data_IF_600723497785
#
_entry.id   IF_600723497785
#
_cell.length_a   1.000
_cell.length_b   1.000
_cell.length_c   1.000
_cell.angle_alpha   90.00
_cell.angle_beta   90.00
_cell.angle_gamma   90.00
#
_symmetry.space_group_name_H-M   'P 1'
#
loop_
_entity.id
_entity.type
_entity.pdbx_description
1 polymer ?
#
# COMPACT_ATOMS: atom_id res chain seq x y z
N UNK A 1 -29.60 18.32 2.90
CA UNK A 1 -28.94 17.21 2.77
C UNK A 1 -29.62 16.26 1.60
N UNK A 2 -30.95 16.64 0.98
CA UNK A 2 -30.90 15.91 -0.65
C UNK A 2 -30.04 16.16 -1.79
N UNK A 3 -30.01 17.42 -2.06
CA UNK A 3 -28.65 17.84 -2.67
C UNK A 3 -26.99 17.32 -2.55
N UNK A 4 -26.34 17.04 -1.38
CA UNK A 4 -25.61 16.32 -1.03
C UNK A 4 -25.12 14.97 -1.52
N UNK A 5 -26.30 14.06 -1.35
CA UNK A 5 -26.90 12.58 -1.41
C UNK A 5 -26.50 12.15 -2.98
N UNK A 6 -27.50 13.09 -3.79
CA UNK A 6 -27.09 13.50 -5.35
C UNK A 6 -25.91 13.95 -5.69
N UNK A 7 -24.66 14.76 -5.48
CA UNK A 7 -23.86 14.79 -5.77
C UNK A 7 -22.26 13.87 -5.49
N UNK A 8 -22.78 12.99 -4.26
CA UNK A 8 -22.26 11.85 -3.79
C UNK A 8 -22.42 10.61 -5.00
N UNK A 9 -23.87 10.39 -5.32
CA UNK A 9 -24.15 9.95 -6.29
C UNK A 9 -23.86 9.94 -7.92
N UNK A 10 -23.66 11.30 -8.46
CA UNK A 10 -22.89 11.28 -9.43
C UNK A 10 -21.13 11.02 -9.60
N UNK A 11 -20.86 11.57 -8.30
CA UNK A 11 -19.53 11.21 -8.04
C UNK A 11 -18.82 9.40 -8.30
N UNK A 12 -20.11 8.60 -7.93
CA UNK A 12 -19.79 7.39 -7.93
C UNK A 12 -19.89 6.60 -9.62
N UNK A 13 -20.94 7.53 -10.38
CA UNK A 13 -21.15 6.89 -11.76
C UNK A 13 -19.44 7.48 -12.92
N UNK A 14 -18.87 7.96 -12.58
CA UNK A 14 -17.94 8.65 -13.18
C UNK A 14 -16.10 8.31 -12.89
N UNK A 15 -15.97 7.46 -12.24
CA UNK A 15 -14.53 6.93 -11.75
C UNK A 15 -14.23 6.15 -12.81
N UNK A 16 -15.04 5.94 -13.93
CA UNK A 16 -14.44 4.92 -15.50
C UNK A 16 -14.06 6.04 -16.20
N UNK A 17 -14.47 7.15 -16.14
CA UNK A 17 -14.41 8.54 -17.36
C UNK A 17 -13.76 9.78 -16.58
N UNK A 18 -13.47 9.82 -15.24
CA UNK A 18 -12.36 11.24 -14.90
C UNK A 18 -11.28 11.13 -15.19
N UNK A 19 -10.67 12.33 -15.33
CA UNK A 19 -9.49 12.46 -16.13
C UNK A 19 -8.17 11.99 -14.62
N UNK A 20 -6.78 11.97 -15.32
CA UNK A 20 -6.14 11.48 -14.42
C UNK A 20 -6.12 12.80 -13.20
N UNK A 21 -5.83 13.85 -14.08
CA UNK A 21 -5.93 15.04 -13.03
C UNK A 21 -7.08 15.20 -12.12
N UNK A 22 -8.42 14.81 -12.55
CA UNK A 22 -9.60 14.70 -11.41
C UNK A 22 -9.67 13.93 -10.42
N UNK A 23 -9.13 12.42 -10.82
CA UNK A 23 -8.59 11.76 -9.90
C UNK A 23 -7.44 11.98 -8.91
N UNK A 24 -6.90 12.90 -9.01
CA UNK A 24 -5.82 13.72 -8.68
C UNK A 24 -6.25 14.27 -7.52
N UNK A 25 -7.25 15.25 -7.71
CA UNK A 25 -7.82 16.59 -7.38
C UNK A 25 -8.47 16.16 -6.27
N UNK A 26 -9.41 15.13 -6.59
CA UNK A 26 -10.36 14.12 -5.61
C UNK A 26 -9.88 13.77 -4.60
N UNK A 27 -8.26 12.90 -3.89
CA UNK A 27 -7.36 12.40 -3.41
C UNK A 27 -6.80 13.46 -2.47
N UNK A 28 -6.49 14.51 -2.74
CA UNK A 28 -6.30 16.14 -2.19
C UNK A 28 -7.22 16.87 -1.25
N UNK A 29 -8.68 16.52 -1.99
CA UNK A 29 -9.73 17.62 -1.78
C UNK A 29 -10.05 16.73 -0.31
N UNK A 30 -9.90 14.77 -0.51
CA UNK A 30 -10.44 14.34 0.55
C UNK A 30 -9.33 14.65 1.88
N UNK A 31 -8.09 15.02 1.80
CA UNK A 31 -7.56 14.76 2.89
C UNK A 31 -8.34 16.43 3.21
N UNK A 32 -7.94 17.33 2.63
CA UNK A 32 -8.80 18.66 3.20
C UNK A 32 -9.99 18.55 4.20
N UNK A 33 -11.00 17.33 3.42
CA UNK A 33 -12.15 17.20 4.37
C UNK A 33 -11.84 16.85 5.84
N UNK A 34 -10.64 15.50 5.52
CA UNK A 34 -10.69 15.26 6.81
C UNK A 34 -9.83 15.95 8.01
N UNK A 35 -8.89 17.00 7.56
CA UNK A 35 -8.35 17.81 7.80
C UNK A 35 -9.27 18.90 8.47
N UNK A 36 -9.81 19.29 7.51
CA UNK A 36 -11.14 20.71 8.26
C UNK A 36 -11.95 19.85 9.06
N UNK A 37 -12.10 18.74 9.52
CA UNK A 37 -13.41 17.99 10.29
C UNK A 37 -14.31 17.94 9.56
N UNK A 38 -14.53 18.33 8.19
CA UNK A 38 -15.87 17.85 7.35
C UNK A 38 -16.90 16.43 7.60
N UNK A 39 -15.05 15.54 7.50
CA UNK A 39 -15.84 14.89 7.79
C UNK A 39 -15.16 14.04 9.29
N UNK A 40 -15.64 13.64 10.16
CA UNK A 40 -14.85 13.12 11.28
C UNK A 40 -14.54 11.77 10.99
N UNK A 41 -12.92 11.16 11.01
CA UNK A 41 -11.73 10.57 10.77
C UNK A 41 -12.13 9.51 11.51
N UNK A 42 -13.28 8.53 10.88
CA UNK A 42 -13.67 7.21 11.14
C UNK A 42 -12.75 6.08 10.10
N UNK A 43 -12.82 4.70 10.61
CA UNK A 43 -12.34 3.77 9.84
C UNK A 43 -12.66 3.95 8.76
N UNK A 44 -14.56 4.04 8.00
CA UNK A 44 -15.10 3.63 6.73
C UNK A 44 -14.62 5.33 5.80
N UNK A 45 -14.50 6.54 6.88
CA UNK A 45 -14.74 7.66 5.87
C UNK A 45 -13.34 7.57 5.25
N UNK A 46 -12.25 7.15 6.85
CA UNK A 46 -10.29 7.00 5.92
C UNK A 46 -10.02 5.98 4.84
N UNK A 47 -11.11 5.14 4.96
CA UNK A 47 -10.74 3.55 4.01
C UNK A 47 -11.60 4.44 2.62
N UNK A 48 -12.73 5.33 2.60
CA UNK A 48 -13.12 5.94 1.28
C UNK A 48 -12.15 6.99 0.81
N UNK A 49 -11.54 7.54 1.61
CA UNK A 49 -10.73 8.93 1.30
C UNK A 49 -9.45 8.01 0.36
N UNK A 50 -8.76 6.90 1.30
CA UNK A 50 -7.71 6.59 0.75
C UNK A 50 -7.91 5.73 -0.74
N UNK A 51 -9.45 4.91 -0.46
CA UNK A 51 -9.84 4.16 -2.19
C UNK A 51 -9.35 5.60 -3.04
N UNK A 52 -10.05 6.60 -3.05
CA UNK A 52 -9.79 7.83 -4.33
C UNK A 52 -8.03 7.63 -4.43
N UNK A 53 -7.44 8.29 -3.39
CA UNK A 53 -5.83 8.62 -3.59
C UNK A 53 -5.11 6.83 -3.92
N UNK A 54 -5.82 5.83 -4.03
CA UNK A 54 -5.24 4.44 -4.88
C UNK A 54 -5.71 4.34 -6.24
N UNK A 55 -7.05 5.19 -6.84
CA UNK A 55 -7.12 5.20 -7.99
C UNK A 55 -6.87 6.43 -8.49
N UNK A 56 -6.29 7.68 -7.69
CA UNK A 56 -5.06 8.69 -8.21
C UNK A 56 -3.64 8.15 -8.48
N UNK A 57 -3.61 7.26 -7.39
CA UNK A 57 -1.43 6.49 -7.77
C UNK A 57 -1.66 5.50 -8.91
N UNK A 58 -2.70 4.87 -9.16
CA UNK A 58 -2.67 3.70 -10.15
C UNK A 58 -2.52 4.77 -11.80
N UNK A 59 -3.88 5.63 -11.70
CA UNK A 59 -3.46 6.52 -13.36
C UNK A 59 -1.79 7.22 -13.15
N UNK A 60 -1.51 7.86 -11.78
CA UNK A 60 -0.12 8.39 -11.78
C UNK A 60 0.90 7.44 -10.65
N UNK A 61 1.42 6.76 -11.21
CA UNK A 61 2.07 5.99 -10.20
C UNK A 61 3.67 6.72 -9.25
N UNK A 62 4.28 7.23 -10.33
CA UNK A 62 5.43 8.56 -10.00
C UNK A 62 5.27 9.47 -9.10
N UNK A 63 3.95 9.89 -8.49
CA UNK A 63 3.39 11.12 -8.09
C UNK A 63 3.57 10.88 -6.75
N UNK A 64 4.59 11.32 -6.26
CA UNK A 64 4.87 11.32 -4.49
C UNK A 64 3.92 11.94 -3.57
N UNK A 65 3.24 12.62 -4.20
CA UNK A 65 2.28 14.03 -3.91
C UNK A 65 0.97 13.26 -3.38
N UNK A 66 0.65 12.53 -4.07
CA UNK A 66 -0.59 11.23 -3.93
C UNK A 66 -0.40 10.51 -2.27
N UNK A 67 1.41 9.80 -2.56
CA UNK A 67 1.43 8.37 -1.69
C UNK A 67 1.61 9.77 -0.15
N UNK A 68 2.32 11.15 0.15
CA UNK A 68 2.14 11.86 0.68
C UNK A 68 0.59 12.03 1.80
N UNK A 69 -0.43 12.52 0.60
CA UNK A 69 -2.02 12.47 0.61
C UNK A 69 -2.10 11.26 1.67
N UNK A 70 -1.94 10.01 1.49
CA UNK A 70 -2.47 8.63 2.08
C UNK A 70 -1.81 8.92 3.35
N UNK A 71 -0.48 8.99 3.26
CA UNK A 71 -0.11 9.33 4.58
C UNK A 71 -0.60 10.25 5.68
N UNK A 72 -0.70 11.24 5.54
CA UNK A 72 -1.43 12.09 6.29
C UNK A 72 -2.95 12.16 6.51
N UNK A 73 -3.39 11.26 5.39
CA UNK A 73 -4.85 10.30 6.05
C UNK A 73 -5.02 9.87 7.07
N UNK A 74 -3.92 8.81 7.35
CA UNK A 74 -3.78 7.76 8.14
C UNK A 74 -3.01 8.43 9.31
N UNK A 75 -1.96 9.60 9.37
CA UNK A 75 -1.80 10.50 10.34
C UNK A 75 -2.93 10.88 11.63
N UNK A 76 -3.81 11.66 10.15
CA UNK A 76 -5.14 11.81 11.11
C UNK A 76 -6.06 11.21 11.53
N UNK A 77 -5.58 10.28 11.38
CA UNK A 77 -6.07 8.74 11.54
C UNK A 77 -6.23 8.07 13.03
N UNK A 78 -4.85 8.58 13.34
CA UNK A 78 -4.37 7.81 14.40
C UNK A 78 -2.74 7.00 14.09
N UNK A 79 -2.97 6.15 13.08
CA UNK A 79 -1.92 5.12 12.38
C UNK A 79 -0.56 5.79 12.19
N UNK A 80 -0.30 6.30 12.74
CA UNK A 80 1.06 6.72 12.60
C UNK A 80 2.35 6.28 12.06
N UNK A 81 2.02 5.11 12.59
CA UNK A 81 3.41 3.91 11.78
C UNK A 81 3.17 3.77 10.26
N UNK A 82 1.86 3.46 9.75
CA UNK A 82 1.79 3.38 8.41
C UNK A 82 1.79 4.47 8.00
N UNK A 83 1.40 5.99 8.27
CA UNK A 83 1.74 6.95 8.26
C UNK A 83 2.81 7.02 7.65
N UNK A 84 4.50 6.73 8.71
CA UNK A 84 5.58 6.84 8.33
C UNK A 84 6.11 6.33 6.62
N UNK A 85 5.40 4.71 6.85
CA UNK A 85 5.67 4.20 5.89
C UNK A 85 5.64 4.41 4.55
N UNK A 86 4.48 5.22 4.19
CA UNK A 86 3.71 5.99 3.39
C UNK A 86 4.85 7.68 2.69
N UNK A 87 5.07 7.69 3.74
CA UNK A 87 5.98 8.94 3.81
C UNK A 87 7.35 8.59 3.65
N UNK A 88 7.86 7.08 4.03
CA UNK A 88 8.96 6.88 3.39
C UNK A 88 9.29 6.40 1.89
N UNK A 89 7.83 5.96 1.42
CA UNK A 89 7.66 5.18 -0.02
C UNK A 89 7.85 6.84 -0.94
N UNK A 90 7.18 7.87 -0.17
CA UNK A 90 7.46 8.91 -0.81
C UNK A 90 8.68 10.01 -0.95
N UNK A 91 9.30 9.33 -0.30
CA UNK A 91 10.58 9.64 0.03
C UNK A 91 11.46 9.05 -1.17
N UNK A 92 11.42 8.13 -1.24
CA UNK A 92 12.03 6.92 -2.11
C UNK A 92 11.23 7.27 -3.58
N UNK A 93 10.42 7.76 -3.75
CA UNK A 93 10.10 8.79 -4.77
C UNK A 93 10.92 10.39 -5.30
N UNK A 94 11.41 10.52 -4.44
CA UNK A 94 12.10 11.69 -4.14
C UNK A 94 11.75 12.97 -3.75
N UNK A 95 10.49 12.62 -2.79
CA UNK A 95 9.81 13.49 -1.78
C UNK A 95 9.83 13.32 -0.53
N UNK A 96 10.83 13.65 -0.12
CA UNK A 96 10.88 13.87 1.84
C UNK A 96 10.44 14.43 2.33
N UNK A 97 9.50 15.49 2.24
CA UNK A 97 9.50 16.02 2.94
C UNK A 97 8.52 15.70 3.96
N UNK A 98 7.47 15.03 4.15
CA UNK A 98 6.92 14.72 4.79
C UNK A 98 7.08 14.01 5.86
N UNK A 99 8.10 12.98 5.27
CA UNK A 99 8.89 11.86 6.15
C UNK A 99 9.46 12.71 7.27
N UNK A 100 10.46 13.84 6.79
CA UNK A 100 11.30 14.88 7.75
C UNK A 100 10.62 15.90 8.71
N UNK A 101 9.53 15.94 8.04
CA UNK A 101 8.32 16.72 8.83
C UNK A 101 7.63 15.60 10.27
N UNK A 102 6.80 14.58 9.82
CA UNK A 102 5.90 13.55 10.67
C UNK A 102 6.92 12.86 11.01
N UNK A 103 8.06 11.86 11.16
CA UNK A 103 8.19 10.99 11.06
C UNK A 103 9.69 10.69 11.61
N UNK A 104 9.90 10.90 12.94
CA UNK A 104 11.34 10.22 13.59
C UNK A 104 11.21 8.75 14.36
N UNK A 105 12.42 8.33 14.77
CA UNK A 105 12.37 6.59 15.18
C UNK A 105 11.58 6.66 16.35
N UNK A 106 11.28 7.57 17.21
CA UNK A 106 9.87 7.67 18.43
C UNK A 106 9.29 8.60 17.82
N UNK A 107 8.89 9.18 16.95
CA UNK A 107 8.13 10.62 16.38
C UNK A 107 8.53 11.77 16.74
N UNK A 108 9.72 12.31 17.03
CA UNK A 108 10.56 13.98 17.42
C UNK A 108 11.35 14.05 16.32
N UNK A 109 11.42 15.56 16.26
CA UNK A 109 12.80 15.76 15.29
C UNK A 109 14.44 16.07 15.68
N UNK A 110 15.24 15.69 14.87
CA UNK A 110 16.45 15.92 15.38
C UNK A 110 17.66 16.26 13.93
N UNK A 111 17.93 17.25 13.79
CA UNK A 111 18.55 17.54 12.28
C UNK A 111 20.12 16.84 12.60
N UNK A 112 20.85 16.37 13.31
CA UNK A 112 22.19 15.54 13.34
C UNK A 112 21.99 14.22 12.92
N UNK A 113 20.56 13.69 12.17
CA UNK A 113 20.31 12.13 11.71
C UNK A 113 19.38 12.41 10.32
N UNK A 114 19.23 13.50 10.10
CA UNK A 114 18.32 14.41 8.74
C UNK A 114 19.59 14.33 7.56
N UNK A 115 20.77 14.88 8.24
CA UNK A 115 22.26 14.34 7.44
C UNK A 115 22.25 12.80 7.00
N UNK A 116 21.95 12.31 7.66
CA UNK A 116 22.69 11.04 7.60
C UNK A 116 21.36 10.19 6.73
N UNK A 117 20.48 10.42 7.25
CA UNK A 117 19.18 9.88 6.73
C UNK A 117 19.06 10.50 4.90
N UNK A 118 19.29 11.92 4.55
CA UNK A 118 19.57 12.16 3.48
C UNK A 118 20.69 11.51 2.34
N UNK A 119 22.08 11.08 3.00
CA UNK A 119 23.09 10.18 2.55
C UNK A 119 22.25 8.79 2.44
N UNK A 120 21.54 8.22 3.50
CA UNK A 120 20.73 7.10 3.33
C UNK A 120 19.81 6.70 2.49
N UNK A 121 18.78 8.25 1.55
CA UNK A 121 17.86 8.42 0.88
C UNK A 121 18.66 8.83 -0.48
N UNK A 122 19.43 9.37 -0.42
CA UNK A 122 20.51 8.79 -1.89
C UNK A 122 21.09 8.29 -2.17
N UNK A 123 21.23 6.95 -1.44
CA UNK A 123 22.05 5.39 -1.49
C UNK A 123 20.71 4.82 -1.46
N UNK A 124 19.41 5.29 -1.31
CA UNK A 124 17.98 4.29 -1.40
C UNK A 124 17.12 4.95 -2.60
N UNK A 125 17.82 6.22 -3.08
CA UNK A 125 17.29 6.30 -4.59
C UNK A 125 18.63 5.90 -5.69
N UNK A 126 19.60 5.56 -5.15
CA UNK A 126 20.75 4.56 -5.35
C UNK A 126 20.00 3.16 -5.53
N UNK A 127 19.67 2.33 -4.93
CA UNK A 127 18.81 1.17 -4.65
C UNK A 127 17.40 1.41 -4.78
N UNK A 128 17.20 2.53 -5.35
CA UNK A 128 15.57 2.22 -6.17
C UNK A 128 15.64 1.45 -7.56
N UNK A 129 16.52 -0.20 -7.32
CA UNK A 129 16.84 -0.72 -8.11
C UNK A 129 15.76 -1.74 -8.72
N UNK A 130 15.80 -2.61 -9.54
CA UNK A 130 14.61 -3.51 -9.88
C UNK A 130 13.83 -4.28 -9.10
N UNK A 131 14.46 -4.30 -7.95
CA UNK A 131 14.02 -5.07 -6.74
C UNK A 131 12.76 -4.40 -6.02
N UNK A 132 12.71 -2.94 -6.01
CA UNK A 132 11.36 -2.79 -5.36
C UNK A 132 10.01 -2.75 -6.47
N UNK A 133 10.86 -2.43 -7.65
CA UNK A 133 9.58 -3.05 -8.83
C UNK A 133 9.29 -4.30 -9.01
N UNK A 134 9.89 -5.31 -8.23
CA UNK A 134 9.87 -6.74 -8.33
C UNK A 134 9.04 -6.87 -7.05
N UNK A 135 9.02 -6.64 -6.19
CA UNK A 135 7.93 -6.94 -4.67
C UNK A 135 6.74 -5.84 -5.24
N UNK A 136 6.49 -4.63 -5.98
CA UNK A 136 5.64 -4.49 -6.15
C UNK A 136 4.56 -4.96 -7.48
N UNK A 137 5.19 -5.62 -8.17
CA UNK A 137 4.30 -6.95 -9.41
C UNK A 137 3.98 -7.68 -8.24
N UNK A 138 4.58 -8.36 -7.46
CA UNK A 138 4.49 -9.43 -6.70
C UNK A 138 2.84 -9.10 -6.36
N UNK A 139 2.20 -8.10 -5.50
CA UNK A 139 1.49 -7.50 -4.81
C UNK A 139 0.94 -7.44 -5.58
N UNK A 140 0.60 -6.64 -7.11
CA UNK A 140 -0.09 -6.63 -8.11
C UNK A 140 -0.43 -7.82 -8.89
N UNK A 141 0.16 -8.98 -8.79
CA UNK A 141 -0.25 -10.25 -9.69
C UNK A 141 -0.75 -10.67 -8.45
N UNK A 142 -0.59 -11.05 -7.09
CA UNK A 142 -1.82 -11.19 -6.33
C UNK A 142 -2.74 -10.85 -6.08
N UNK A 143 -3.23 -9.60 -6.39
CA UNK A 143 -4.24 -8.68 -6.34
C UNK A 143 -4.80 -9.09 -7.67
N UNK A 144 -4.71 -9.44 -8.60
CA UNK A 144 -5.13 -10.15 -9.72
C UNK A 144 -5.41 -10.92 -9.61
N UNK A 145 -4.72 -12.20 -9.01
CA UNK A 145 -5.29 -13.64 -8.95
C UNK A 145 -6.60 -13.64 -8.16
N UNK A 146 -6.60 -12.54 -7.10
CA UNK A 146 -7.98 -12.41 -5.77
C UNK A 146 -9.39 -12.02 -6.67
N UNK A 147 -8.35 -11.19 -8.35
CA UNK A 147 -9.83 -10.35 -8.63
C UNK A 147 -9.92 -11.39 -9.86
N UNK A 148 -9.68 -12.81 -10.23
CA UNK A 148 -10.05 -13.04 -11.49
C UNK A 148 -10.23 -14.37 -10.88
N UNK A 149 -11.37 -15.15 -11.84
CA UNK A 149 -11.87 -16.89 -11.58
C UNK A 149 -10.84 -17.56 -12.27
N UNK A 150 -10.09 -16.76 -13.16
CA UNK A 150 -9.18 -17.40 -14.41
C UNK A 150 -7.95 -17.41 -14.04
N UNK A 151 -7.56 -18.81 -14.11
CA UNK A 151 -6.58 -20.03 -13.64
C UNK A 151 -4.87 -18.96 -14.76
N UNK A 152 -5.28 -18.03 -15.64
CA UNK A 152 -4.28 -18.26 -16.82
C UNK A 152 -3.39 -17.57 -16.90
N UNK A 153 -3.12 -16.17 -16.32
CA UNK A 153 -2.68 -15.15 -16.14
C UNK A 153 -1.16 -14.64 -15.78
N UNK A 154 -0.28 -15.54 -15.22
CA UNK A 154 0.90 -15.01 -14.37
C UNK A 154 2.13 -15.54 -14.27
N UNK A 155 2.67 -16.25 -15.65
CA UNK A 155 3.81 -16.32 -15.72
C UNK A 155 4.95 -14.96 -15.58
N UNK A 156 5.72 -15.25 -14.53
CA UNK A 156 6.42 -14.77 -13.68
C UNK A 156 6.16 -14.19 -12.56
N UNK A 157 4.79 -14.33 -11.83
CA UNK A 157 4.65 -13.72 -10.41
C UNK A 157 5.27 -14.40 -9.12
N UNK A 158 5.39 -15.79 -9.54
CA UNK A 158 6.78 -16.70 -8.33
C UNK A 158 7.89 -15.55 -8.41
N UNK A 159 8.28 -15.71 -9.80
CA UNK A 159 9.69 -14.56 -10.01
C UNK A 159 9.49 -13.79 -9.19
N UNK A 160 8.26 -12.73 -9.13
CA UNK A 160 8.25 -11.03 -8.76
C UNK A 160 8.76 -11.33 -6.96
N UNK A 161 7.49 -12.34 -6.71
CA UNK A 161 7.28 -12.57 -5.42
C UNK A 161 8.94 -13.05 -4.64
N UNK A 162 9.90 -14.08 -5.35
CA UNK A 162 10.68 -14.44 -4.93
C UNK A 162 11.79 -13.26 -4.92
N UNK A 163 11.88 -12.76 -6.07
CA UNK A 163 12.87 -11.46 -5.98
C UNK A 163 12.66 -10.39 -5.16
N UNK A 164 10.72 -10.16 -4.86
CA UNK A 164 10.60 -9.48 -3.88
C UNK A 164 10.67 -9.68 -2.29
N UNK A 165 10.56 -10.88 -2.10
CA UNK A 165 11.45 -11.43 -0.87
C UNK A 165 12.31 -11.19 -0.17
N UNK A 166 13.40 -11.65 -1.48
CA UNK A 166 14.86 -11.52 -0.86
C UNK A 166 14.98 -10.02 -0.76
N UNK A 167 14.29 -9.28 -1.53
CA UNK A 167 14.81 -7.86 -1.11
C UNK A 167 14.07 -6.89 -0.14
N UNK A 168 12.72 -7.47 0.54
CA UNK A 168 11.94 -7.18 1.41
C UNK A 168 11.03 -8.35 2.48
N UNK A 169 12.33 -9.03 2.80
CA UNK A 169 11.94 -10.63 3.60
C UNK A 169 10.76 -10.17 4.94
N UNK A 170 11.04 -8.96 5.64
CA UNK A 170 9.86 -7.91 6.68
C UNK A 170 9.14 -7.70 6.21
N UNK A 171 8.34 -7.58 5.07
CA UNK A 171 7.09 -7.12 4.54
C UNK A 171 6.24 -7.90 4.44
N UNK A 172 4.92 -7.95 5.40
CA UNK A 172 4.04 -9.06 5.58
C UNK A 172 3.42 -9.13 3.88
N UNK A 173 3.23 -7.65 3.27
CA UNK A 173 2.58 -8.00 1.92
C UNK A 173 3.01 -8.82 1.17
N UNK A 174 4.33 -8.04 1.23
CA UNK A 174 5.10 -9.23 0.11
C UNK A 174 4.81 -11.30 0.55
N UNK A 175 4.82 -10.95 1.49
CA UNK A 175 4.64 -12.55 2.10
C UNK A 175 3.17 -12.56 1.76
N UNK A 176 2.26 -12.07 1.87
CA UNK A 176 0.82 -12.44 1.75
C UNK A 176 0.84 -13.18 0.24
N UNK A 177 1.09 -12.07 -0.72
CA UNK A 177 0.98 -11.83 -1.77
C UNK A 177 2.17 -13.48 -2.99
N UNK A 178 2.87 -13.17 -2.50
CA UNK A 178 3.87 -14.87 -2.29
C UNK A 178 2.67 -16.20 -2.37
N UNK A 179 2.23 -16.24 -1.08
CA UNK A 179 1.11 -16.89 -0.47
C UNK A 179 0.11 -17.22 -1.21
N UNK A 180 -0.59 -16.38 -2.10
CA UNK A 180 -2.06 -15.74 -2.94
C UNK A 180 -1.12 -16.91 -4.29
N UNK A 181 0.03 -16.46 -4.62
CA UNK A 181 0.61 -16.82 -5.83
C UNK A 181 0.69 -18.50 -5.95
N UNK A 182 1.43 -18.92 -4.83
CA UNK A 182 1.56 -20.33 -4.91
C UNK A 182 0.22 -20.64 -4.60
N UNK A 183 -0.21 -20.62 -3.70
CA UNK A 183 -2.00 -20.84 -4.17
C UNK A 183 -2.61 -21.43 -5.44
N UNK A 184 -2.78 -20.37 -5.69
CA UNK A 184 -2.77 -20.49 -7.06
C UNK A 184 -2.16 -21.39 -8.22
N UNK A 185 -1.22 -21.44 -8.16
CA UNK A 185 -0.06 -22.48 -8.39
C UNK A 185 -0.06 -23.88 -8.40
N UNK A 186 -1.35 -24.53 -7.22
CA UNK A 186 -1.26 -25.28 -6.53
C UNK A 186 -0.47 -25.86 -6.39
N UNK A 187 0.06 -24.69 -5.12
CA UNK A 187 1.30 -25.37 -4.46
C UNK A 187 1.12 -25.05 -2.71
N UNK A 188 0.03 -25.47 -2.69
CA UNK A 188 -0.56 -25.34 -1.03
C UNK A 188 -0.08 -25.15 0.34
N UNK A 189 0.97 -25.79 0.65
CA UNK A 189 1.98 -25.91 1.29
C UNK A 189 3.18 -24.70 1.70
N UNK A 190 3.55 -24.71 0.73
CA UNK A 190 4.77 -23.51 0.34
C UNK A 190 3.63 -22.33 0.57
N UNK A 191 2.53 -22.01 0.64
CA UNK A 191 1.54 -20.79 0.55
C UNK A 191 1.46 -20.58 1.77
N UNK A 192 0.99 -21.66 2.37
CA UNK A 192 1.23 -21.92 3.73
C UNK A 192 2.23 -21.73 4.76
N UNK A 193 3.77 -21.98 4.23
CA UNK A 193 4.55 -21.16 4.86
C UNK A 193 4.86 -20.08 4.53
N UNK A 194 3.94 -19.32 3.64
CA UNK A 194 4.65 -17.77 3.16
C UNK A 194 3.44 -17.15 4.14
N UNK A 195 2.37 -17.76 4.10
CA UNK A 195 1.16 -16.87 5.20
C UNK A 195 1.64 -16.74 6.47
N UNK A 196 2.56 -18.06 7.36
CA UNK A 196 2.83 -18.37 8.53
C UNK A 196 3.91 -17.18 8.20
N UNK A 197 4.92 -16.70 7.43
CA UNK A 197 5.81 -15.30 7.30
C UNK A 197 4.85 -14.16 7.62
N UNK A 198 3.91 -14.00 6.74
CA UNK A 198 3.04 -13.07 6.77
C UNK A 198 2.46 -12.61 8.46
N UNK A 199 1.71 -14.14 9.00
CA UNK A 199 1.02 -13.79 10.06
C UNK A 199 2.04 -13.19 11.41
N UNK A 200 3.35 -14.06 11.23
CA UNK A 200 4.45 -13.51 12.73
C UNK A 200 5.40 -11.95 12.29
N UNK A 201 4.78 -11.50 10.74
CA UNK A 201 4.74 -10.09 10.71
C UNK A 201 3.70 -8.67 10.57
N UNK A 202 2.67 -9.54 11.36
CA UNK A 202 1.43 -8.97 11.59
C UNK A 202 -0.01 -8.91 10.80
N UNK A 203 0.40 -10.04 9.56
CA UNK A 203 -0.72 -9.91 8.89
C UNK A 203 -1.33 -11.75 8.88
N UNK A 204 -2.50 -11.76 9.67
CA UNK A 204 -2.88 -13.30 9.43
C UNK A 204 -4.07 -13.63 8.65
N UNK A 205 -4.47 -12.67 8.24
CA UNK A 205 -5.92 -12.63 7.71
C UNK A 205 -5.83 -14.08 6.69
N UNK A 206 -5.12 -14.18 5.03
CA UNK A 206 -4.96 -15.09 4.91
C UNK A 206 -4.47 -16.55 5.36
N UNK A 207 -3.67 -16.21 6.09
CA UNK A 207 -3.19 -17.67 6.86
C UNK A 207 -4.69 -18.38 7.71
N UNK A 208 -5.10 -17.60 8.53
CA UNK A 208 -6.23 -17.84 8.87
C UNK A 208 -7.51 -18.41 7.92
N UNK A 209 -7.83 -17.81 6.84
CA UNK A 209 -8.30 -18.47 5.66
C UNK A 209 -8.04 -19.62 5.17
N UNK A 210 -6.45 -20.00 4.63
CA UNK A 210 -5.91 -21.22 4.00
C UNK A 210 -5.16 -22.26 4.94
N UNK A 211 -5.07 -22.03 5.71
CA UNK A 211 -4.01 -23.17 6.34
C UNK A 211 -4.55 -23.07 7.77
N UNK A 212 -4.15 -24.45 8.21
CA UNK A 212 -4.47 -24.84 10.14
C UNK A 212 -3.33 -23.99 10.47
N UNK A 213 -3.81 -24.30 12.00
CA UNK A 213 -3.24 -23.83 13.08
C UNK A 213 -1.96 -24.12 13.13
N UNK A 214 -1.49 -25.82 12.61
CA UNK A 214 -0.14 -26.39 12.33
C UNK A 214 0.61 -25.92 11.07
N UNK A 215 0.17 -25.18 10.57
CA UNK A 215 0.43 -24.39 8.87
C UNK A 215 0.40 -25.73 7.92
N UNK A 216 -0.32 -26.45 8.16
CA UNK A 216 -0.79 -27.38 6.47
C UNK A 216 -1.98 -26.60 6.23
N UNK A 217 -2.14 -27.11 4.71
CA UNK A 217 -3.43 -26.28 4.03
C UNK A 217 -4.85 -27.21 4.77
N UNK A 218 -5.58 -25.98 4.48
CA UNK A 218 -7.08 -26.79 4.95
C UNK A 218 -7.59 -27.24 3.80
N UNK A 219 -8.08 -28.52 3.43
CA UNK A 219 -9.19 -28.91 2.69
C UNK A 219 -10.21 -28.63 1.73
#
# INVERSE_FOLDING_TARGET
>A
MRKIVLLLLMLCLCVGCASREDKIDLCFDDLIFLESGMFEPTKHNVETCLGNCYVALKSDPGNSDIVITMGKMRWVYGLKNVACKDFALAMAMGNSSAFLEYCNADGSPNEKRIQKDKEDALRAEKLASPEWKRAALCIEDADKIKASSSSLWLWGAEENCASGIKSFPDDSRVATAQGIVLMNNDKPKEACEAFMRAKALGDSFEFTMYCNADGSPKE
#
